data_IF_928597422664
#
_entry.id   IF_928597422664
#
_cell.length_a   1.000
_cell.length_b   1.000
_cell.length_c   1.000
_cell.angle_alpha   90.00
_cell.angle_beta   90.00
_cell.angle_gamma   90.00
#
_symmetry.space_group_name_H-M   'P 1'
#
loop_
_entity.id
_entity.type
_entity.pdbx_description
1 polymer ?
#
# COMPACT_ATOMS: atom_id res chain seq x y z
N UNK A 1 6.06 -7.20 -22.55
CA UNK A 1 7.54 -7.00 -23.32
C UNK A 1 7.91 -7.71 -24.65
N UNK A 2 8.26 -9.10 -24.58
CA UNK A 2 9.32 -9.93 -25.59
C UNK A 2 8.04 -9.47 -26.79
N UNK A 3 7.09 -9.54 -27.05
CA UNK A 3 6.05 -9.85 -27.94
C UNK A 3 5.82 -8.55 -28.31
N UNK A 4 5.70 -7.55 -28.23
CA UNK A 4 5.85 -6.57 -28.14
C UNK A 4 7.09 -5.48 -29.23
N UNK A 5 8.28 -6.56 -28.20
CA UNK A 5 9.68 -6.01 -29.26
C UNK A 5 9.98 -6.40 -30.58
N UNK A 6 9.53 -8.34 -30.64
CA UNK A 6 9.56 -8.41 -31.99
C UNK A 6 8.70 -8.07 -32.75
N UNK A 7 7.61 -7.78 -32.28
CA UNK A 7 5.95 -6.80 -33.40
C UNK A 7 6.63 -5.79 -33.27
N UNK A 8 8.17 -5.11 -33.16
CA UNK A 8 8.49 -3.32 -33.20
C UNK A 8 7.46 -2.70 -32.80
N UNK A 9 6.43 -3.24 -32.00
CA UNK A 9 5.26 -2.33 -31.68
C UNK A 9 5.40 -1.28 -29.62
N UNK A 10 5.22 -0.68 -29.29
CA UNK A 10 4.36 0.10 -28.19
C UNK A 10 3.77 -0.93 -27.51
N UNK A 11 3.85 -0.98 -26.03
CA UNK A 11 3.36 -1.81 -25.45
C UNK A 11 2.58 -0.52 -24.29
N UNK A 12 1.49 -1.00 -23.71
CA UNK A 12 -0.04 -0.09 -22.76
C UNK A 12 0.17 -1.73 -21.67
N UNK A 13 0.57 -1.55 -20.48
CA UNK A 13 0.25 -2.80 -19.26
C UNK A 13 -0.30 -1.72 -18.65
N UNK A 14 -1.18 -3.00 -18.21
CA UNK A 14 -2.52 -2.53 -16.85
C UNK A 14 -1.86 -3.70 -16.08
N UNK A 15 -1.88 -3.34 -14.40
CA UNK A 15 -2.23 -3.48 -13.56
C UNK A 15 -2.85 -3.58 -12.44
N UNK A 16 -4.07 -4.05 -12.82
CA UNK A 16 -5.18 -4.09 -11.89
C UNK A 16 -5.15 -4.76 -10.37
N UNK A 17 -4.00 -5.14 -9.56
CA UNK A 17 -3.96 -5.78 -8.51
C UNK A 17 -3.39 -4.85 -7.53
N UNK A 18 -3.09 -5.47 -6.58
CA UNK A 18 -2.44 -4.88 -5.23
C UNK A 18 -2.14 -5.97 -4.14
N UNK A 19 -1.92 -5.50 -3.20
CA UNK A 19 -1.83 -5.97 -1.74
C UNK A 19 -0.77 -4.92 -0.50
N UNK A 20 -0.65 -5.39 0.34
CA UNK A 20 -0.29 -4.53 1.48
C UNK A 20 1.10 -4.94 2.02
N UNK A 21 1.71 -5.94 1.31
CA UNK A 21 2.74 -6.83 1.63
C UNK A 21 3.91 -5.76 1.66
N UNK A 22 4.55 -4.82 1.97
CA UNK A 22 6.02 -4.24 1.61
C UNK A 22 5.75 -3.20 2.83
N UNK A 23 7.16 -1.82 2.36
CA UNK A 23 7.37 -0.67 2.94
C UNK A 23 6.59 0.30 2.31
N UNK A 24 5.84 0.37 1.21
CA UNK A 24 4.93 2.07 0.78
C UNK A 24 5.66 2.44 0.70
N UNK A 25 7.31 2.47 -0.09
CA UNK A 25 8.51 3.37 -0.31
C UNK A 25 8.47 2.95 -1.62
N UNK A 26 7.86 2.46 -2.45
CA UNK A 26 8.47 1.99 -3.92
C UNK A 26 9.45 1.27 -4.25
N UNK A 27 10.01 0.50 -3.48
CA UNK A 27 11.28 -0.05 -3.15
C UNK A 27 11.90 -1.63 -3.45
N UNK A 28 10.17 -2.02 -3.25
CA UNK A 28 10.14 -3.79 -2.96
C UNK A 28 11.08 -3.99 -3.94
N UNK A 29 11.38 -5.08 -3.95
CA UNK A 29 11.91 -6.16 -4.95
C UNK A 29 10.92 -6.20 -6.28
N UNK A 30 9.70 -6.22 -6.02
CA UNK A 30 9.10 -6.03 -7.18
C UNK A 30 8.74 -4.79 -7.88
N UNK A 31 8.62 -4.11 -6.85
CA UNK A 31 8.44 -2.65 -7.64
C UNK A 31 9.46 -1.99 -8.24
N UNK A 32 10.96 -2.37 -7.99
CA UNK A 32 12.18 -2.20 -8.59
C UNK A 32 12.01 -2.87 -9.81
N UNK A 33 11.96 -4.09 -9.93
CA UNK A 33 11.61 -4.80 -10.97
C UNK A 33 11.03 -4.57 -12.36
N UNK A 34 9.74 -3.76 -11.64
CA UNK A 34 8.04 -2.92 -13.02
C UNK A 34 9.05 -1.88 -13.05
N UNK A 35 9.38 -0.69 -12.06
CA UNK A 35 10.25 0.24 -12.47
C UNK A 35 11.48 0.13 -13.52
N UNK A 36 12.39 -0.80 -12.83
CA UNK A 36 13.24 -1.13 -14.17
C UNK A 36 12.42 -1.21 -15.83
N UNK A 37 11.49 -2.40 -16.15
CA UNK A 37 10.68 -2.75 -17.32
C UNK A 37 10.46 -1.56 -17.90
N UNK A 38 9.94 -0.31 -17.24
CA UNK A 38 9.98 0.71 -17.76
C UNK A 38 11.20 1.57 -18.71
N UNK A 39 11.88 1.08 -18.76
CA UNK A 39 13.12 1.29 -19.59
C UNK A 39 13.68 0.01 -20.40
N UNK A 40 12.88 -1.13 -20.76
CA UNK A 40 13.56 -2.13 -21.40
C UNK A 40 12.89 -2.04 -22.64
N UNK A 41 11.76 -1.27 -23.40
CA UNK A 41 10.94 -1.49 -24.28
C UNK A 41 10.13 -0.27 -24.43
N UNK A 42 9.61 0.53 -25.82
CA UNK A 42 8.46 1.25 -25.97
C UNK A 42 7.54 0.96 -25.18
N UNK A 43 7.02 1.64 -23.56
CA UNK A 43 6.03 0.91 -23.08
C UNK A 43 5.65 2.23 -21.84
N UNK A 44 4.08 1.80 -21.10
CA UNK A 44 3.73 2.32 -20.34
C UNK A 44 2.90 1.58 -19.58
N UNK A 45 3.01 1.50 -18.08
CA UNK A 45 2.74 0.77 -16.98
C UNK A 45 2.28 1.24 -16.29
N UNK A 46 1.15 1.08 -16.17
CA UNK A 46 -0.30 1.71 -15.33
C UNK A 46 -0.90 0.85 -14.29
N UNK A 47 -0.94 1.23 -13.20
CA UNK A 47 -0.98 0.63 -12.13
C UNK A 47 -2.29 1.10 -11.01
N UNK A 48 -3.77 -0.09 -10.75
CA UNK A 48 -4.55 0.49 -9.79
C UNK A 48 -3.69 0.76 -8.39
N UNK A 49 -3.88 1.94 -7.86
CA UNK A 49 -3.76 2.62 -6.36
C UNK A 49 -4.62 1.47 -5.53
N UNK A 50 -5.15 0.51 -5.72
CA UNK A 50 -5.71 -0.32 -4.64
C UNK A 50 -6.74 0.56 -4.01
N UNK A 51 -7.54 0.20 -2.57
CA UNK A 51 -9.20 0.04 -2.45
C UNK A 51 -8.97 0.32 -0.84
N UNK A 52 -7.86 0.31 -0.34
CA UNK A 52 -7.73 0.82 0.99
C UNK A 52 -7.73 1.97 1.66
N UNK A 53 -7.99 3.17 0.57
CA UNK A 53 -8.53 4.47 1.56
C UNK A 53 -9.36 4.62 2.57
N UNK A 54 -10.30 3.66 2.93
CA UNK A 54 -10.97 3.53 4.13
C UNK A 54 -11.39 2.43 4.39
N UNK A 55 -10.71 1.37 4.36
CA UNK A 55 -10.66 0.23 5.17
C UNK A 55 -10.13 0.29 6.27
N UNK A 56 -9.45 1.13 7.10
CA UNK A 56 -8.64 0.55 8.36
C UNK A 56 -7.69 0.24 8.32
N UNK A 57 -6.85 -0.07 7.70
CA UNK A 57 -6.13 -1.15 7.15
C UNK A 57 -4.41 -0.52 7.67
N UNK A 58 -4.14 0.68 7.89
CA UNK A 58 -2.96 1.76 7.83
C UNK A 58 -3.02 2.72 8.78
N UNK A 59 -2.43 2.42 9.75
CA UNK A 59 -2.01 3.20 10.62
C UNK A 59 0.04 3.84 10.81
N UNK A 60 0.06 4.78 10.94
CA UNK A 60 1.04 5.24 11.65
C UNK A 60 1.61 5.85 13.20
N UNK A 61 2.70 5.81 13.70
CA UNK A 61 3.12 6.13 15.14
C UNK A 61 4.04 6.80 15.16
N UNK A 62 4.24 7.82 15.80
CA UNK A 62 5.35 8.69 16.15
C UNK A 62 6.15 7.90 17.57
N UNK A 63 7.18 7.72 17.86
CA UNK A 63 7.98 7.20 18.63
C UNK A 63 9.14 8.54 19.45
N UNK A 64 9.01 8.99 20.90
CA UNK A 64 9.75 10.12 20.79
C UNK A 64 11.56 9.55 20.63
N UNK A 65 11.87 10.34 20.36
CA UNK A 65 13.35 10.26 20.03
C UNK A 65 13.85 10.77 21.24
N UNK A 66 15.31 9.28 21.68
CA UNK A 66 16.55 9.45 22.34
C UNK A 66 16.02 7.82 22.57
N UNK A 67 16.93 7.64 23.82
CA UNK A 67 17.49 6.25 24.25
C UNK A 67 16.97 6.17 25.69
N UNK A 68 15.90 5.25 25.61
CA UNK A 68 15.52 4.51 26.80
C UNK A 68 15.98 3.71 27.28
N UNK A 69 16.35 3.78 28.56
CA UNK A 69 16.83 2.53 29.48
C UNK A 69 15.48 2.14 30.35
N UNK A 70 15.81 0.89 30.56
CA UNK A 70 15.27 -0.22 31.30
C UNK A 70 16.09 -0.07 32.59
N UNK A 71 15.11 -0.10 33.63
CA UNK A 71 16.05 0.14 34.76
C UNK A 71 15.27 -1.65 35.15
N UNK A 72 16.24 -2.31 35.22
CA UNK A 72 16.43 -3.83 36.00
C UNK A 72 17.49 -5.13 35.69
N UNK A 73 18.15 -5.21 36.50
CA UNK A 73 18.88 -6.40 36.04
C UNK A 73 18.16 -7.86 36.21
N UNK A 74 17.60 -8.45 35.42
CA UNK A 74 17.00 -9.78 35.60
C UNK A 74 15.54 -9.67 34.83
N UNK A 75 15.14 -10.75 34.45
CA UNK A 75 14.53 -11.33 32.93
C UNK A 75 13.26 -10.83 33.17
N UNK A 76 12.94 -10.36 32.01
CA UNK A 76 11.44 -9.92 31.49
C UNK A 76 10.21 -9.94 32.34
N UNK A 77 10.34 -9.05 33.40
CA UNK A 77 8.69 -8.48 34.18
C UNK A 77 8.32 -7.93 33.51
N UNK A 78 7.26 -7.69 32.74
CA UNK A 78 6.79 -6.93 31.75
C UNK A 78 5.96 -5.87 32.84
N UNK A 79 5.64 -5.66 34.02
CA UNK A 79 5.83 -4.97 35.43
C UNK A 79 6.73 -3.48 34.94
N UNK A 80 8.01 -3.61 34.62
CA UNK A 80 9.07 -2.64 35.03
C UNK A 80 9.66 -1.88 34.00
N UNK A 81 8.70 -2.06 32.78
CA UNK A 81 9.18 -0.59 31.61
C UNK A 81 8.03 0.74 32.05
N UNK A 82 8.85 1.38 32.43
CA UNK A 82 8.14 2.86 32.19
C UNK A 82 6.82 2.74 31.42
N UNK A 83 5.45 2.57 32.10
CA UNK A 83 4.55 3.11 31.21
C UNK A 83 4.35 4.14 30.41
N UNK A 84 5.23 5.02 30.72
CA UNK A 84 5.13 6.56 30.20
C UNK A 84 5.69 6.82 28.65
N UNK A 85 6.77 5.67 28.77
CA UNK A 85 7.23 6.03 26.98
C UNK A 85 6.74 5.15 25.99
N UNK A 86 6.07 3.88 26.49
CA UNK A 86 5.19 2.90 25.42
C UNK A 86 3.91 3.79 24.60
N UNK A 87 3.76 3.19 23.17
CA UNK A 87 3.22 3.65 22.53
C UNK A 87 1.84 2.26 22.31
N UNK A 88 0.95 1.95 22.18
CA UNK A 88 0.16 1.14 22.07
C UNK A 88 -0.85 1.30 20.63
N UNK A 89 -0.61 0.37 19.74
CA UNK A 89 -1.91 0.37 18.33
C UNK A 89 -2.53 -0.70 18.62
N UNK A 90 -3.71 -0.57 18.98
CA UNK A 90 -5.26 -0.96 18.73
C UNK A 90 -5.72 -0.94 17.43
N UNK A 91 -6.22 -2.23 17.21
CA UNK A 91 -6.68 -2.88 16.30
C UNK A 91 -7.88 -3.75 16.53
N UNK A 92 -9.31 -4.14 15.93
CA UNK A 92 -10.21 -4.68 15.88
C UNK A 92 -9.89 -6.02 15.39
N UNK A 93 -10.21 -7.17 15.58
CA UNK A 93 -10.10 -8.64 15.38
C UNK A 93 -11.49 -9.07 14.88
N UNK A 94 -12.14 -8.85 13.97
CA UNK A 94 -13.90 -8.97 13.51
C UNK A 94 -13.79 -10.67 13.92
N UNK A 95 -15.11 -11.53 14.66
CA UNK A 95 -15.71 -12.45 14.69
C UNK A 95 -15.82 -13.27 13.31
N UNK A 96 -14.94 -14.62 13.21
CA UNK A 96 -15.30 -15.35 11.55
C UNK A 96 -14.03 -14.89 10.89
N UNK A 97 -12.94 -14.35 11.23
CA UNK A 97 -11.69 -14.41 10.30
C UNK A 97 -10.54 -15.63 10.77
N UNK A 98 -9.97 -15.82 10.28
CA UNK A 98 -9.06 -17.54 10.10
C UNK A 98 -7.90 -17.12 9.79
N UNK A 99 -7.55 -15.54 9.33
CA UNK A 99 -5.92 -15.47 9.05
C UNK A 99 -5.78 -13.77 8.97
N UNK A 100 -4.59 -13.06 9.78
CA UNK A 100 -4.65 -11.85 10.11
C UNK A 100 -3.30 -11.81 9.58
N UNK A 101 -2.31 -10.72 8.37
CA UNK A 101 -1.32 -10.51 8.77
C UNK A 101 -1.26 -8.83 9.15
N UNK A 102 -0.49 -8.37 10.00
CA UNK A 102 0.19 -7.11 10.06
C UNK A 102 1.67 -6.95 9.90
N UNK A 103 2.35 -5.97 8.70
CA UNK A 103 3.49 -5.71 9.11
C UNK A 103 4.00 -4.55 9.52
N UNK A 104 4.89 -4.27 10.63
CA UNK A 104 5.16 -3.16 11.11
C UNK A 104 6.60 -2.53 10.37
N UNK A 105 6.59 -1.52 9.57
CA UNK A 105 7.84 -0.72 8.99
C UNK A 105 8.32 0.25 10.05
N UNK A 106 9.60 0.35 10.15
CA UNK A 106 10.33 0.79 11.11
C UNK A 106 11.55 1.37 10.09
N UNK A 107 12.40 2.60 10.58
CA UNK A 107 14.09 2.68 10.26
C UNK A 107 14.96 1.91 10.97
N UNK A 108 15.68 0.82 10.23
CA UNK A 108 16.81 0.12 10.95
C UNK A 108 17.79 0.63 12.01
N UNK A 109 17.60 2.11 11.97
CA UNK A 109 18.55 2.69 13.61
C UNK A 109 17.79 2.67 14.34
N UNK A 110 16.10 2.36 14.54
CA UNK A 110 15.52 2.55 15.85
C UNK A 110 15.39 1.25 16.23
N UNK A 111 15.78 1.75 17.27
CA UNK A 111 15.64 0.01 18.21
C UNK A 111 14.39 0.44 19.24
N UNK A 112 13.71 -1.02 19.07
CA UNK A 112 12.46 -0.95 19.95
C UNK A 112 12.03 -2.14 20.39
N UNK A 113 11.45 -2.54 21.45
CA UNK A 113 10.63 -3.96 21.47
C UNK A 113 9.26 -3.95 21.41
N UNK A 114 8.84 -4.96 20.76
CA UNK A 114 7.47 -4.71 20.75
C UNK A 114 6.71 -6.57 21.31
N UNK A 115 5.43 -6.09 21.70
CA UNK A 115 4.75 -7.13 22.48
C UNK A 115 3.08 -7.19 21.41
N UNK A 116 3.15 -7.86 21.01
CA UNK A 116 1.33 -8.32 21.26
C UNK A 116 0.62 -8.69 22.13
N UNK A 117 -0.62 -8.03 22.26
CA UNK A 117 -1.39 -8.45 23.47
C UNK A 117 -2.85 -8.74 22.77
N UNK A 118 -3.08 -10.02 23.51
CA UNK A 118 -4.52 -10.73 22.93
C UNK A 118 -5.63 -9.88 23.63
N UNK A 119 -7.00 -9.92 23.12
CA UNK A 119 -8.61 -9.64 24.00
C UNK A 119 -8.16 -10.24 25.36
N UNK A 120 -7.80 -10.95 25.85
CA UNK A 120 -7.47 -11.92 27.30
C UNK A 120 -6.29 -11.16 27.95
N UNK A 121 -5.71 -10.66 27.42
CA UNK A 121 -4.62 -9.53 28.30
C UNK A 121 -3.06 -10.49 27.93
N UNK A 122 -2.98 -11.67 27.44
CA UNK A 122 -1.75 -12.11 27.00
C UNK A 122 -0.97 -11.71 25.94
N UNK A 123 0.65 -11.63 26.58
CA UNK A 123 1.44 -10.87 26.24
C UNK A 123 2.38 -11.82 25.24
N UNK A 124 2.46 -11.66 24.11
CA UNK A 124 3.54 -12.32 22.95
C UNK A 124 4.51 -11.59 22.68
N UNK A 125 5.73 -11.95 22.97
CA UNK A 125 6.81 -11.06 22.53
C UNK A 125 7.89 -10.81 21.34
N UNK A 126 7.95 -9.83 20.63
CA UNK A 126 8.52 -9.99 19.35
C UNK A 126 10.14 -11.05 19.45
N UNK A 127 10.40 -11.24 18.53
CA UNK A 127 12.06 -12.44 18.87
C UNK A 127 13.26 -11.55 18.59
N UNK A 128 14.30 -11.66 18.93
CA UNK A 128 15.49 -11.76 18.51
C UNK A 128 15.33 -10.95 16.73
N UNK A 129 16.26 -10.21 16.50
CA UNK A 129 16.74 -9.63 14.83
C UNK A 129 17.10 -10.56 14.12
N UNK A 130 16.25 -11.11 13.13
CA UNK A 130 16.61 -12.24 11.93
C UNK A 130 16.19 -12.93 12.58
N UNK A 131 15.17 -13.13 13.57
CA UNK A 131 14.72 -14.79 13.97
C UNK A 131 13.17 -14.59 14.04
N UNK A 132 12.64 -15.86 14.25
CA UNK A 132 11.05 -16.02 14.40
C UNK A 132 10.58 -16.73 15.59
N UNK A 133 9.53 -16.45 15.99
CA UNK A 133 8.71 -17.28 16.56
C UNK A 133 7.67 -17.39 16.35
N UNK A 134 6.72 -18.67 16.98
CA UNK A 134 5.19 -19.12 17.11
C UNK A 134 4.99 -19.00 17.91
N UNK A 135 3.69 -18.42 18.05
CA UNK A 135 2.90 -18.69 20.23
C UNK A 135 1.33 -19.19 19.46
N UNK A 136 1.14 -20.00 20.81
CA UNK A 136 -0.49 -20.81 20.35
C UNK A 136 -1.19 -20.14 21.12
N UNK A 137 -2.04 -19.73 20.56
CA UNK A 137 -3.16 -19.31 20.97
C UNK A 137 -5.00 -19.92 21.19
N UNK A 138 -4.37 -21.29 21.42
CA UNK A 138 -5.74 -22.11 21.51
C UNK A 138 -6.59 -22.26 20.54
N UNK A 139 -6.74 -23.92 20.25
CA UNK A 139 -7.58 -24.44 19.38
C UNK A 139 -7.11 -24.40 17.95
N UNK A 140 -5.44 -24.79 18.11
CA UNK A 140 -4.40 -24.48 17.30
C UNK A 140 -4.05 -23.60 16.27
N UNK A 141 -4.89 -22.74 17.09
CA UNK A 141 -4.55 -21.22 16.18
C UNK A 141 -3.27 -20.98 16.56
N UNK A 142 -2.21 -19.75 15.67
CA UNK A 142 -1.45 -19.35 15.88
C UNK A 142 -1.20 -18.26 15.75
N UNK A 143 0.15 -17.16 16.64
CA UNK A 143 0.68 -16.11 16.16
C UNK A 143 2.04 -16.19 15.96
N UNK A 144 2.64 -16.19 14.53
CA UNK A 144 3.83 -15.74 13.97
C UNK A 144 4.69 -14.72 14.22
N UNK A 145 5.71 -14.49 14.76
CA UNK A 145 6.29 -13.09 14.52
C UNK A 145 7.54 -13.57 13.90
N UNK A 146 8.14 -13.20 12.85
CA UNK A 146 9.55 -11.83 12.03
C UNK A 146 9.81 -10.94 12.48
N UNK A 147 11.18 -10.75 12.78
CA UNK A 147 11.67 -9.71 13.02
C UNK A 147 12.20 -9.99 12.13
N UNK A 148 12.49 -9.22 11.11
CA UNK A 148 13.20 -9.50 9.73
C UNK A 148 14.45 -8.21 9.79
N UNK A 149 15.85 -8.34 9.03
CA UNK A 149 17.01 -7.81 8.55
C UNK A 149 16.67 -6.50 7.65
N UNK A 150 17.55 -5.63 7.66
CA UNK A 150 17.18 -4.82 5.95
C UNK A 150 17.61 -5.78 5.57
N UNK A 151 16.98 -5.44 4.15
CA UNK A 151 17.39 -5.87 2.53
C UNK A 151 18.42 -4.85 1.90
N UNK A 152 19.02 -5.50 1.02
CA UNK A 152 19.86 -4.44 0.02
C UNK A 152 18.72 -3.49 -0.45
N UNK A 153 17.45 -3.55 -0.64
CA UNK A 153 16.50 -2.69 -1.93
C UNK A 153 15.74 -1.35 -0.67
N UNK A 154 15.77 -1.99 0.52
CA UNK A 154 14.90 -0.90 1.67
C UNK A 154 16.07 -0.90 2.82
N UNK A 155 16.11 0.46 3.09
CA UNK A 155 16.64 0.56 4.65
C UNK A 155 15.74 0.66 5.55
N UNK A 156 14.05 0.50 5.46
CA UNK A 156 13.48 -0.22 6.37
C UNK A 156 13.39 -1.40 7.05
N UNK A 157 13.01 -1.69 8.17
CA UNK A 157 13.21 -3.15 8.84
C UNK A 157 11.41 -3.48 9.10
N UNK A 158 11.54 -4.19 8.84
CA UNK A 158 9.67 -5.15 8.79
C UNK A 158 9.92 -5.99 10.12
N UNK A 159 8.96 -6.01 10.38
CA UNK A 159 8.53 -6.94 11.59
C UNK A 159 7.13 -7.33 11.04
N UNK A 160 6.98 -8.54 10.89
CA UNK A 160 5.97 -9.62 10.17
C UNK A 160 5.20 -10.29 11.30
N UNK A 161 4.22 -10.13 11.58
CA UNK A 161 3.35 -10.66 12.30
C UNK A 161 2.57 -10.92 11.57
N UNK A 162 1.70 -12.99 11.86
CA UNK A 162 0.86 -13.47 10.88
C UNK A 162 0.22 -13.87 11.99
N UNK A 163 -1.28 -14.31 12.14
CA UNK A 163 -2.17 -14.69 12.58
C UNK A 163 -2.79 -15.87 11.62
N UNK A 164 -2.58 -17.33 12.58
CA UNK A 164 -3.51 -18.47 11.53
C UNK A 164 -4.40 -18.83 12.49
N UNK A 165 -5.72 -19.35 12.01
CA UNK A 165 -6.80 -20.35 12.67
C UNK A 165 -6.38 -21.64 12.07
N UNK A 166 -6.74 -22.26 13.46
CA UNK A 166 -6.72 -23.96 13.22
C UNK A 166 -7.69 -24.45 12.51
N UNK A 167 -7.74 -25.54 11.92
CA UNK A 167 -8.38 -25.85 11.18
C UNK A 167 -10.34 -26.07 11.95
N UNK A 168 -10.71 -25.77 10.95
CA UNK A 168 -12.58 -25.51 11.64
C UNK A 168 -12.90 -24.51 12.87
N UNK A 169 -11.84 -23.91 12.96
CA UNK A 169 -11.63 -22.79 14.10
C UNK A 169 -11.78 -20.91 13.54
N UNK A 170 -11.92 -20.42 14.42
CA UNK A 170 -11.39 -18.79 13.72
C UNK A 170 -10.40 -18.21 14.93
N UNK A 171 -9.73 -17.04 14.85
CA UNK A 171 -9.13 -16.38 15.15
C UNK A 171 -9.82 -15.86 16.50
N UNK A 172 -9.24 -15.63 17.50
CA UNK A 172 -9.83 -15.07 18.95
C UNK A 172 -10.08 -13.81 18.26
N UNK A 173 -11.80 -13.15 18.36
CA UNK A 173 -11.56 -11.69 17.81
C UNK A 173 -11.93 -11.42 19.49
N UNK A 174 -11.92 -9.36 19.02
CA UNK A 174 -12.28 -8.46 19.82
C UNK A 174 -10.87 -7.31 19.66
N UNK A 175 -11.03 -7.06 20.40
CA UNK A 175 -9.56 -5.94 20.13
C UNK A 175 -8.07 -6.33 21.19
N UNK A 176 -7.54 -6.52 20.02
CA UNK A 176 -6.09 -6.88 20.11
C UNK A 176 -4.57 -5.69 19.98
N UNK A 177 -4.16 -5.61 20.84
CA UNK A 177 -2.74 -4.06 20.49
C UNK A 177 -1.10 -4.83 20.84
N UNK A 178 -0.83 -4.11 20.23
CA UNK A 178 0.84 -3.52 19.88
C UNK A 178 1.21 -2.76 20.81
N UNK A 179 2.14 -3.48 21.53
CA UNK A 179 2.93 -2.41 22.47
C UNK A 179 4.31 -2.30 22.07
N UNK A 180 4.48 -1.18 21.41
CA UNK A 180 6.05 -0.49 21.63
C UNK A 180 6.62 0.27 22.21
N UNK A 181 7.87 -0.24 23.16
CA UNK A 181 8.93 0.09 23.85
C UNK A 181 9.94 0.62 23.30
N UNK A 182 10.22 1.81 22.75
CA UNK A 182 11.47 2.34 22.42
C UNK A 182 12.58 2.17 23.32
N UNK A 183 13.42 2.12 22.82
CA UNK A 183 15.07 1.67 23.18
C UNK A 183 16.22 3.03 22.45
N UNK A 184 16.25 3.01 21.63
CA UNK A 184 16.88 3.81 20.55
C UNK A 184 16.34 4.20 19.64
N UNK A 185 15.78 5.42 19.46
CA UNK A 185 14.95 5.77 18.28
C UNK A 185 15.57 7.16 17.85
N UNK A 186 15.74 7.09 16.81
CA UNK A 186 16.83 8.45 15.92
C UNK A 186 15.60 8.65 14.75
N UNK A 187 14.80 8.24 14.13
CA UNK A 187 13.90 8.60 13.21
C UNK A 187 12.24 8.89 14.38
N UNK A 188 12.33 7.10 14.46
CA UNK A 188 11.03 7.48 15.57
C UNK A 188 9.52 7.22 14.65
N UNK A 189 9.76 6.99 13.65
CA UNK A 189 8.04 6.84 12.46
C UNK A 189 8.26 5.26 12.26
N UNK A 190 6.81 4.50 12.26
CA UNK A 190 6.49 3.60 12.49
C UNK A 190 5.26 3.37 11.32
N UNK A 191 5.12 2.34 10.72
CA UNK A 191 3.73 2.35 9.90
C UNK A 191 3.66 0.64 9.99
N UNK A 192 2.22 0.74 9.91
CA UNK A 192 1.59 -0.55 10.15
C UNK A 192 0.39 -0.41 8.96
N UNK A 193 0.85 -1.55 8.31
CA UNK A 193 -0.25 -2.39 7.29
C UNK A 193 -0.97 -3.57 7.70
N UNK A 194 -1.88 -3.81 7.76
CA UNK A 194 -3.01 -5.28 7.70
C UNK A 194 -2.72 -5.75 6.40
N UNK A 195 -3.33 -6.71 6.25
CA UNK A 195 -3.78 -7.45 5.07
C UNK A 195 -4.56 -6.90 4.56
N UNK A 196 -4.89 -6.35 2.91
CA UNK A 196 -5.64 -5.40 2.19
C UNK A 196 -7.39 -7.00 2.18
N UNK A 197 -8.19 -5.29 1.81
CA UNK A 197 -9.68 -5.78 2.41
C UNK A 197 -10.59 -7.21 1.74
N UNK A 198 -9.66 -7.76 0.89
CA UNK A 198 -9.96 -8.99 0.26
C UNK A 198 -9.41 -9.85 1.09
N UNK A 199 -8.70 -10.00 1.81
CA UNK A 199 -8.46 -11.09 2.72
C UNK A 199 -8.87 -10.99 4.00
N UNK A 200 -9.33 -9.91 4.37
CA UNK A 200 -9.68 -9.48 6.18
C UNK A 200 -10.94 -8.59 5.94
N UNK A 201 -12.20 -9.73 6.47
CA UNK A 201 -13.12 -8.75 6.39
C UNK A 201 -13.25 -6.92 7.21
N UNK A 202 -14.10 -6.37 6.15
CA UNK A 202 -14.54 -4.62 6.34
C UNK A 202 -15.12 -4.21 7.61
N UNK A 203 -14.62 -5.12 9.17
CA UNK A 203 -15.17 -4.95 10.41
C UNK A 203 -13.59 -5.32 11.43
N UNK A 204 -12.84 -6.02 10.61
CA UNK A 204 -11.35 -5.76 11.12
C UNK A 204 -10.43 -4.58 10.69
N UNK A 205 -9.77 -4.00 11.44
CA UNK A 205 -8.68 -2.93 11.02
C UNK A 205 -8.42 -2.39 12.55
N UNK A 206 -7.39 -1.22 11.65
CA UNK A 206 -7.28 -0.52 13.01
C UNK A 206 -8.01 0.73 13.99
N UNK A 207 -8.07 1.04 15.26
CA UNK A 207 -8.73 1.53 15.64
C UNK A 207 -8.69 3.12 15.82
N UNK A 208 -7.26 3.49 15.05
CA UNK A 208 -6.85 4.83 14.69
C UNK A 208 -5.95 4.32 13.52
N UNK A 209 -6.91 4.87 12.76
CA UNK A 209 -6.18 4.57 11.21
C UNK A 209 -5.66 5.67 10.72
N UNK A 210 -5.07 5.86 9.41
CA UNK A 210 -4.25 6.83 8.95
C UNK A 210 -5.05 6.61 7.25
N UNK A 211 -5.69 7.89 7.01
CA UNK A 211 -5.95 7.84 5.22
C UNK A 211 -5.55 7.52 4.42
N UNK A 212 -4.20 8.55 4.77
CA UNK A 212 -3.14 8.68 3.77
C UNK A 212 -1.84 7.30 3.93
N UNK A 213 -1.24 7.27 2.42
CA UNK A 213 -0.26 6.08 2.39
C UNK A 213 -0.97 4.66 2.38
N UNK A 214 -1.86 4.85 1.60
CA UNK A 214 -3.01 3.90 1.30
C UNK A 214 -3.07 3.12 0.37
N UNK A 215 -2.27 3.38 -0.72
CA UNK A 215 -1.58 2.97 -1.60
C UNK A 215 -1.59 1.37 -1.84
N UNK A 216 -2.18 0.36 -2.58
CA UNK A 216 -1.07 -0.85 -2.56
C UNK A 216 0.40 -1.21 -3.32
N UNK A 217 1.07 -1.99 -2.89
CA UNK A 217 1.91 -2.22 -4.00
C UNK A 217 1.34 -2.96 -5.38
N UNK A 218 1.56 -2.76 -6.53
CA UNK A 218 3.26 -2.20 -6.75
C UNK A 218 2.34 -0.65 -7.12
N UNK A 219 1.44 0.11 -6.83
CA UNK A 219 1.01 1.14 -7.32
C UNK A 219 2.31 2.26 -6.39
N UNK A 220 3.25 1.89 -5.55
CA UNK A 220 3.68 3.04 -4.92
C UNK A 220 5.31 2.87 -5.70
N UNK A 221 5.26 1.90 -6.82
CA UNK A 221 6.65 2.21 -7.40
C UNK A 221 6.59 3.39 -8.88
N UNK A 222 8.44 3.90 -8.94
CA UNK A 222 8.26 4.96 -8.91
C UNK A 222 8.20 5.57 -10.44
N UNK A 223 8.38 4.49 -11.68
CA UNK A 223 8.13 4.64 -12.93
C UNK A 223 7.49 4.54 -13.63
N UNK A 224 6.19 4.07 -13.02
CA UNK A 224 4.95 3.51 -13.41
C UNK A 224 3.37 5.09 -13.05
N UNK A 225 2.38 4.52 -13.84
CA UNK A 225 1.58 5.35 -13.91
C UNK A 225 0.12 5.21 -12.50
N UNK A 226 0.39 5.49 -11.23
CA UNK A 226 -0.64 4.60 -10.55
C UNK A 226 -1.77 5.70 -10.72
N UNK A 227 -3.08 5.35 -10.32
CA UNK A 227 -4.73 5.16 -10.88
C UNK A 227 -5.75 5.36 -9.66
N UNK A 228 -6.01 6.09 -9.29
CA UNK A 228 -6.79 6.35 -8.36
C UNK A 228 -8.36 6.31 -9.21
N UNK A 229 -9.19 6.33 -7.85
CA UNK A 229 -10.80 6.15 -8.48
C UNK A 229 -11.24 7.37 -8.52
N UNK A 230 -12.26 8.46 -9.19
CA UNK A 230 -13.34 8.80 -8.77
C UNK A 230 -14.58 8.57 -9.32
N UNK A 231 -15.65 9.41 -8.80
CA UNK A 231 -16.77 9.01 -9.35
C UNK A 231 -17.22 10.06 -10.25
N UNK A 232 -17.86 9.87 -11.49
CA UNK A 232 -18.07 10.47 -12.72
C UNK A 232 -19.21 11.29 -12.25
N UNK A 233 -20.48 11.29 -12.02
CA UNK A 233 -21.13 12.31 -11.76
C UNK A 233 -20.94 13.08 -10.44
N UNK A 234 -20.56 13.06 -9.58
CA UNK A 234 -19.93 13.95 -8.36
C UNK A 234 -18.86 14.67 -8.52
N UNK A 235 -17.95 14.07 -9.20
CA UNK A 235 -16.61 14.48 -10.11
C UNK A 235 -15.99 14.09 -8.52
N UNK A 236 -16.10 13.48 -7.75
CA UNK A 236 -15.50 13.63 -6.20
C UNK A 236 -14.27 11.89 -6.43
N UNK A 237 -13.28 11.98 -5.72
CA UNK A 237 -12.44 10.52 -5.51
C UNK A 237 -13.39 10.36 -4.60
N UNK A 238 -12.92 8.68 -4.60
CA UNK A 238 -14.08 8.18 -4.42
C UNK A 238 -13.37 7.69 -3.23
N UNK A 239 -14.05 7.53 -1.65
CA UNK A 239 -13.52 6.95 -0.39
C UNK A 239 -12.66 6.17 -0.21
N UNK A 240 -12.75 4.56 -1.09
CA UNK A 240 -11.82 3.74 -0.99
C UNK A 240 -10.67 4.23 -2.05
N UNK A 241 -10.27 4.65 -2.79
CA UNK A 241 -9.41 5.04 -3.39
C UNK A 241 -7.94 5.21 -2.82
N UNK A 242 -6.76 4.24 -3.05
CA UNK A 242 -5.99 4.22 -2.41
C UNK A 242 -5.25 5.66 -2.46
N UNK A 243 -4.41 6.23 -1.47
CA UNK A 243 -3.94 7.71 -0.90
C UNK A 243 -2.73 7.80 -0.61
N UNK A 244 -2.27 8.40 -1.42
CA UNK A 244 -0.88 9.21 -0.77
C UNK A 244 -0.32 10.01 0.14
N UNK A 245 0.83 10.18 0.57
CA UNK A 245 2.20 10.10 -0.44
C UNK A 245 2.45 8.97 -0.25
N UNK A 246 3.51 7.89 -0.96
CA UNK A 246 4.11 6.35 -1.04
C UNK A 246 5.18 7.03 0.77
N UNK A 247 5.21 5.85 1.05
CA UNK A 247 6.33 6.58 2.55
C UNK A 247 7.79 7.07 2.29
N UNK A 248 8.01 7.11 1.44
CA UNK A 248 9.03 7.71 0.48
C UNK A 248 8.84 9.18 0.53
N UNK A 249 7.75 9.36 0.71
CA UNK A 249 6.89 11.33 0.12
C UNK A 249 7.00 11.03 -1.62
N UNK A 250 6.87 10.50 -1.72
CA UNK A 250 6.71 10.45 -3.56
C UNK A 250 5.17 10.80 -4.12
N UNK A 251 4.85 11.46 -5.23
CA UNK A 251 3.78 11.84 -5.22
C UNK A 251 3.27 10.22 -6.13
N UNK A 252 1.90 9.95 -5.87
CA UNK A 252 1.06 8.94 -5.90
C UNK A 252 -0.28 9.02 -5.20
N UNK A 253 -1.19 8.89 -5.56
CA UNK A 253 -1.43 8.15 -7.28
C UNK A 253 -0.56 9.33 -8.08
N UNK A 254 -0.81 8.97 -9.32
CA UNK A 254 -0.62 9.99 -10.72
C UNK A 254 -1.79 10.47 -10.95
N UNK A 255 -2.79 10.29 -11.00
CA UNK A 255 -3.85 10.87 -11.87
C UNK A 255 -5.35 9.77 -11.15
N UNK A 256 -6.27 10.18 -11.58
CA UNK A 256 -7.26 9.86 -11.01
C UNK A 256 -8.05 9.75 -12.55
N UNK A 257 -9.10 8.39 -12.75
CA UNK A 257 -10.01 7.83 -13.29
C UNK A 257 -11.33 7.37 -12.98
N UNK A 258 -12.31 7.37 -14.21
CA UNK A 258 -13.80 7.37 -13.23
C UNK A 258 -13.70 5.52 -12.79
N UNK A 259 -13.87 5.60 -11.35
CA UNK A 259 -13.52 3.89 -10.88
C UNK A 259 -14.75 3.23 -10.31
N UNK A 260 -16.30 4.73 -10.27
CA UNK A 260 -17.17 4.01 -9.92
C UNK A 260 -18.55 3.78 -10.61
N UNK A 261 -19.02 2.61 -10.51
CA UNK A 261 -20.48 2.22 -11.00
C UNK A 261 -20.12 1.99 -12.96
N UNK A 262 -19.06 1.47 -13.53
CA UNK A 262 -18.70 1.87 -14.38
C UNK A 262 -19.18 0.58 -15.51
N UNK A 263 -20.04 0.93 -16.31
CA UNK A 263 -20.24 -0.21 -17.14
C UNK A 263 -19.09 -1.07 -18.33
N UNK A 264 -19.13 -2.18 -17.85
CA UNK A 264 -18.07 -2.92 -18.12
C UNK A 264 -18.29 -4.53 -18.84
N UNK A 265 -17.80 -5.06 -19.66
CA UNK A 265 -17.65 -6.30 -20.00
C UNK A 265 -17.89 -7.69 -18.76
N UNK A 266 -18.59 -8.30 -18.62
CA UNK A 266 -18.60 -9.48 -17.89
C UNK A 266 -18.18 -10.94 -18.40
N UNK A 267 -17.49 -11.84 -17.45
CA UNK A 267 -17.27 -12.99 -17.80
C UNK A 267 -18.79 -13.25 -18.18
N UNK A 268 -18.65 -14.55 -19.19
CA UNK A 268 -19.94 -15.20 -20.03
C UNK A 268 -20.52 -14.05 -20.68
N UNK A 269 -19.85 -13.01 -20.99
CA UNK A 269 -20.75 -12.42 -22.01
C UNK A 269 -21.34 -11.20 -21.34
N UNK A 270 -21.99 -9.67 -22.10
CA UNK A 270 -23.41 -9.32 -21.24
C UNK A 270 -22.31 -8.42 -20.85
N UNK A 271 -22.72 -7.03 -20.26
CA UNK A 271 -22.27 -6.21 -19.50
C UNK A 271 -22.61 -6.25 -17.76
N UNK A 272 -21.45 -5.62 -17.00
CA UNK A 272 -21.95 -5.57 -15.61
C UNK A 272 -21.29 -4.23 -14.77
N UNK A 273 -22.32 -3.83 -14.52
CA UNK A 273 -21.54 -2.39 -13.59
C UNK A 273 -20.26 -2.96 -12.43
N UNK A 274 -19.70 -2.01 -12.24
CA UNK A 274 -18.39 -2.43 -11.72
C UNK A 274 -17.63 -1.04 -10.60
N UNK A 275 -16.68 -1.04 -9.61
CA UNK A 275 -16.55 -0.17 -8.94
C UNK A 275 -15.18 -0.65 -8.48
N UNK A 276 -13.95 0.48 -8.31
CA UNK A 276 -12.85 0.00 -7.59
C UNK A 276 -11.82 0.42 -8.56
N UNK A 277 -10.80 0.85 -8.20
CA UNK A 277 -9.19 1.46 -8.80
C UNK A 277 -9.04 0.85 -9.63
N UNK A 278 -8.91 -0.91 -9.51
CA UNK A 278 -8.97 -1.76 -10.85
C UNK A 278 -9.67 -1.46 -12.22
N UNK A 279 -11.18 -0.92 -11.84
CA UNK A 279 -11.74 -0.30 -12.94
C UNK A 279 -11.50 1.26 -13.60
N UNK A 280 -10.73 2.05 -13.04
CA UNK A 280 -9.42 3.25 -13.22
C UNK A 280 -9.04 3.64 -13.98
N UNK A 281 -8.14 2.24 -13.85
CA UNK A 281 -6.20 2.06 -14.05
C UNK A 281 -6.63 1.93 -15.79
N UNK A 282 -7.66 1.12 -16.38
CA UNK A 282 -8.07 0.50 -17.96
C UNK A 282 -8.01 1.75 -18.64
N UNK A 283 -8.84 2.53 -17.82
CA UNK A 283 -8.96 4.12 -18.79
C UNK A 283 -7.89 4.76 -19.05
N UNK A 284 -7.13 4.62 -17.90
CA UNK A 284 -5.38 5.59 -17.97
C UNK A 284 -4.37 4.69 -19.13
N UNK A 285 -4.65 3.27 -18.99
CA UNK A 285 -3.99 2.15 -19.98
C UNK A 285 -4.66 2.57 -21.28
N UNK A 286 -6.12 2.67 -21.88
CA UNK A 286 -6.32 2.90 -23.01
C UNK A 286 -5.59 4.56 -23.55
N UNK A 287 -5.18 5.64 -22.77
CA UNK A 287 -5.08 6.97 -22.69
C UNK A 287 -3.38 6.81 -23.09
N UNK A 288 -3.06 5.37 -22.37
CA UNK A 288 -1.48 5.60 -22.91
C UNK A 288 -1.28 5.00 -24.01
N UNK A 289 -2.37 4.04 -24.57
CA UNK A 289 -2.06 3.37 -26.23
C UNK A 289 -2.44 4.35 -27.01
N UNK A 290 -3.22 5.43 -26.48
CA UNK A 290 -3.30 6.38 -27.85
C UNK A 290 -2.17 7.29 -28.00
N UNK A 291 -1.78 7.71 -26.52
CA UNK A 291 -0.07 8.59 -26.75
C UNK A 291 0.21 7.95 -27.40
N UNK A 292 0.75 6.62 -27.35
CA UNK A 292 1.96 5.94 -28.04
C UNK A 292 1.31 5.94 -29.51
N UNK A 293 0.08 5.35 -30.18
CA UNK A 293 -0.22 5.42 -30.97
C UNK A 293 -0.08 6.87 -31.77
N UNK A 294 -0.06 8.06 -31.24
CA UNK A 294 -0.34 9.22 -31.94
C UNK A 294 1.18 9.41 -31.85
N UNK A 295 2.24 9.47 -30.92
CA UNK A 295 3.78 9.90 -30.98
C UNK A 295 4.13 8.47 -31.56
N UNK A 296 4.54 7.61 -31.48
CA UNK A 296 5.48 6.61 -31.80
C UNK A 296 4.92 5.88 -32.51
N UNK A 297 3.66 5.57 -33.28
CA UNK A 297 2.94 4.81 -34.76
C UNK A 297 2.83 5.63 -35.70
N UNK A 298 2.46 6.57 -35.02
CA UNK A 298 2.13 7.86 -36.29
C UNK A 298 3.57 8.58 -36.27
N UNK A 299 4.55 8.28 -35.70
CA UNK A 299 5.53 9.45 -35.92
C UNK A 299 5.62 10.89 -35.25
N UNK A 300 4.81 11.16 -34.73
CA UNK A 300 4.83 12.17 -34.07
C UNK A 300 5.79 12.90 -33.07
N UNK A 301 6.19 12.08 -32.31
CA UNK A 301 6.86 11.35 -31.34
C UNK A 301 7.47 10.45 -30.96
N UNK A 302 8.37 10.13 -31.37
CA UNK A 302 8.92 8.28 -31.37
C UNK A 302 9.72 7.99 -29.64
N UNK A 303 9.69 9.04 -28.87
CA UNK A 303 10.27 9.13 -27.57
C UNK A 303 9.17 9.08 -26.62
N UNK A 304 7.61 9.39 -27.06
CA UNK A 304 6.40 9.59 -26.28
C UNK A 304 6.10 8.13 -25.52
N UNK A 305 6.53 7.63 -24.60
CA UNK A 305 6.02 6.10 -23.40
C UNK A 305 7.30 6.38 -22.25
N UNK A 306 7.21 5.22 -21.53
CA UNK A 306 7.86 5.51 -20.33
C UNK A 306 7.22 6.64 -19.62
N UNK A 307 8.28 7.33 -18.64
CA UNK A 307 8.25 8.36 -17.74
C UNK A 307 8.05 9.89 -18.54
N UNK A 308 8.34 10.17 -19.83
CA UNK A 308 7.60 10.85 -20.75
C UNK A 308 5.85 10.88 -21.29
N UNK A 309 5.39 9.83 -21.30
CA UNK A 309 4.49 8.97 -21.44
C UNK A 309 3.46 9.85 -20.56
N UNK A 310 4.11 9.61 -19.17
CA UNK A 310 3.60 10.19 -17.55
C UNK A 310 3.32 11.36 -17.43
N UNK A 311 4.68 12.20 -17.71
CA UNK A 311 4.82 13.29 -17.68
C UNK A 311 3.56 14.42 -18.40
N UNK A 312 3.17 13.53 -19.86
CA UNK A 312 2.20 14.18 -20.85
C UNK A 312 0.46 14.36 -19.97
N UNK A 313 0.69 12.80 -19.29
CA UNK A 313 -0.85 12.84 -18.92
C UNK A 313 -0.74 13.42 -17.19
N UNK A 314 0.13 13.61 -16.99
CA UNK A 314 -0.20 14.68 -15.72
C UNK A 314 -0.18 16.11 -16.39
N UNK A 315 0.56 16.53 -17.19
CA UNK A 315 0.41 17.87 -17.60
C UNK A 315 -1.22 17.93 -18.34
N UNK A 316 -1.37 16.95 -18.68
CA UNK A 316 -3.02 17.24 -19.34
C UNK A 316 -3.97 16.69 -18.28
N UNK A 317 -3.39 16.28 -17.41
CA UNK A 317 -4.55 16.62 -16.28
C UNK A 317 -5.62 17.52 -15.68
N UNK A 318 -6.77 17.17 -15.50
CA UNK A 318 -7.95 18.22 -14.75
C UNK A 318 -8.11 18.43 -13.40
N UNK A 319 -8.42 19.64 -13.58
CA UNK A 319 -8.68 19.64 -11.54
C UNK A 319 -10.00 19.21 -11.19
N UNK A 320 -10.05 18.11 -10.12
CA UNK A 320 -11.76 18.28 -9.70
C UNK A 320 -12.32 18.96 -8.69
N UNK A 321 -12.80 19.31 -8.51
CA UNK A 321 -13.95 20.39 -7.86
C UNK A 321 -13.53 20.11 -6.29
N UNK A 322 -13.17 21.03 -5.85
CA UNK A 322 -13.21 21.02 -3.87
C UNK A 322 -11.51 20.71 -3.78
N UNK A 323 -10.88 20.57 -4.83
CA UNK A 323 -9.24 20.49 -4.75
C UNK A 323 -8.50 21.52 -5.38
N UNK A 324 -7.81 22.15 -4.35
CA UNK A 324 -7.26 23.49 -4.98
C UNK A 324 -5.51 23.25 -5.11
N UNK A 325 -4.75 22.66 -4.67
CA UNK A 325 -3.34 22.23 -4.34
C UNK A 325 -2.99 20.64 -5.09
N UNK A 326 -2.46 20.62 -6.23
CA UNK A 326 -1.77 19.92 -6.86
C UNK A 326 -0.54 19.77 -6.76
N UNK A 327 0.21 18.45 -6.67
CA UNK A 327 -0.09 17.28 -6.65
C UNK A 327 -1.27 17.31 -5.19
N UNK A 328 -1.94 16.27 -5.04
CA UNK A 328 -3.10 16.28 -3.88
C UNK A 328 -3.08 14.54 -3.53
N UNK A 329 -3.32 14.33 -2.56
CA UNK A 329 -2.80 12.94 -1.93
C UNK A 329 -3.88 11.92 -2.45
N UNK A 330 -4.86 12.73 -2.84
CA UNK A 330 -5.83 11.71 -3.28
C UNK A 330 -6.00 11.25 -4.81
N UNK A 331 -5.84 12.75 -4.98
CA UNK A 331 -5.83 13.21 -6.54
C UNK A 331 -4.69 13.25 -7.73
N UNK A 332 -3.70 13.34 -7.06
CA UNK A 332 -2.05 13.42 -7.45
C UNK A 332 -2.29 14.47 -8.39
N UNK A 333 -2.08 14.59 -9.12
CA UNK A 333 -2.49 15.53 -10.49
C UNK A 333 -3.68 15.83 -11.04
N UNK A 334 -4.80 15.15 -10.73
CA UNK A 334 -6.19 15.33 -11.24
C UNK A 334 -6.67 14.45 -11.82
N UNK A 335 -7.63 14.42 -12.59
CA UNK A 335 -8.90 13.15 -13.25
C UNK A 335 -8.37 13.77 -14.84
N UNK A 336 -8.02 12.28 -15.29
CA UNK A 336 -7.17 12.09 -16.52
C UNK A 336 -8.01 13.05 -17.48
N UNK A 337 -7.79 13.53 -18.98
CA UNK A 337 -8.30 13.98 -19.75
C UNK A 337 -6.83 14.13 -20.85
N UNK A 338 -7.39 13.06 -22.18
CA UNK A 338 -7.03 12.11 -22.79
C UNK A 338 -6.22 13.69 -24.08
N UNK A 339 -7.84 14.31 -24.28
CA UNK A 339 -7.64 15.44 -25.44
C UNK A 339 -6.21 16.48 -24.68
N UNK A 340 -5.70 17.03 -23.65
CA UNK A 340 -5.04 17.88 -23.32
C UNK A 340 -3.64 17.18 -22.58
N UNK A 341 -3.64 15.75 -22.77
CA UNK A 341 -2.23 15.00 -22.78
C UNK A 341 -1.66 14.43 -23.88
N UNK A 342 -2.49 14.68 -25.04
CA UNK A 342 -1.86 14.78 -26.69
C UNK A 342 -1.04 16.24 -26.68
N UNK A 343 -0.04 16.10 -27.40
CA UNK A 343 1.08 17.40 -27.58
C UNK A 343 -0.22 18.24 -29.05
N UNK A 344 -0.13 19.07 -28.86
CA UNK A 344 -0.98 20.29 -30.45
C UNK A 344 0.19 20.89 -30.68
#
# INVERSE_FOLDING_TARGET
MRKAIRLQQPIAVNLSFGNNYGPHDGRSLFENYISELNGVWKNMIVVAAGNEGNARHHTQVALPKGDFRIYGNGGFDGSRINSDNSTEVEFALAEGERALTIQLWKSYVDRLELYVVSPSGERFRMPEEGTGVRYMLGGDSTLSIVHGTPTPYTISQEIYMEWTAGEGVTLPAGIWSIALYPREIREGVCNLWMSGIEASGSQTGFLMPVTNTTLTIPATADRIVSVGAYQADTMAVAPFSGRGFTASGQTAPTLVAPGVDILTAAPGGGYARRTGTSIAAPFVTGAAALLMEWGIVRGNDVELYGEKGKAYLMRGAKPLPGITDYPDVAAGYGRLCVEQSIPK
#
